data_IF_966268393855
#
_entry.id   IF_966268393855
#
_cell.length_a   1.000
_cell.length_b   1.000
_cell.length_c   1.000
_cell.angle_alpha   90.00
_cell.angle_beta   90.00
_cell.angle_gamma   90.00
#
_symmetry.space_group_name_H-M   'P 1'
#
loop_
_entity.id
_entity.type
_entity.pdbx_description
1 polymer ?
#
# COMPACT_ATOMS: atom_id res chain seq x y z
N UNK A 1 15.11 -4.54 15.11
CA UNK A 1 14.72 -5.51 16.49
C UNK A 1 15.21 -6.84 16.00
N UNK A 2 14.39 -7.67 17.23
CA UNK A 2 14.27 -9.16 16.90
C UNK A 2 13.12 -9.27 15.91
N UNK A 3 12.64 -10.09 15.01
CA UNK A 3 11.37 -10.19 14.53
C UNK A 3 10.93 -11.23 15.68
N UNK A 4 9.06 -10.80 15.42
CA UNK A 4 7.69 -11.21 16.64
C UNK A 4 6.92 -11.83 15.75
N UNK A 5 6.58 -13.40 15.56
CA UNK A 5 5.47 -13.97 15.29
C UNK A 5 4.22 -13.20 15.82
N UNK A 6 3.86 -12.86 16.56
CA UNK A 6 3.04 -11.56 17.51
C UNK A 6 2.44 -10.65 16.75
N UNK A 7 3.74 -9.76 16.27
CA UNK A 7 3.41 -8.73 15.61
C UNK A 7 2.60 -8.43 14.49
N UNK A 8 1.92 -7.41 14.40
CA UNK A 8 0.97 -7.11 13.67
C UNK A 8 1.45 -5.94 12.40
N UNK A 9 1.42 -6.46 11.41
CA UNK A 9 1.57 -5.52 10.18
C UNK A 9 0.16 -4.87 9.18
N UNK A 10 0.31 -3.52 9.73
CA UNK A 10 -1.18 -2.92 9.16
C UNK A 10 -0.91 -2.31 7.69
N UNK A 11 -2.01 -1.96 7.12
CA UNK A 11 -1.89 -1.55 5.85
C UNK A 11 -2.84 -1.05 5.61
N UNK A 12 -2.34 0.24 4.29
CA UNK A 12 -3.64 0.85 3.73
C UNK A 12 -3.27 1.05 2.11
N UNK A 13 -4.13 1.65 1.56
CA UNK A 13 -3.78 1.68 0.20
C UNK A 13 -4.90 2.47 -0.56
N UNK A 14 -4.08 3.53 -0.95
CA UNK A 14 -5.20 4.65 -2.51
C UNK A 14 -4.75 3.77 -3.31
N UNK A 15 -6.36 3.53 -4.04
CA UNK A 15 -6.56 3.39 -5.64
C UNK A 15 -7.25 4.30 -6.24
N UNK A 16 -6.94 4.29 -7.82
CA UNK A 16 -7.34 5.35 -8.83
C UNK A 16 -9.13 5.12 -8.86
N UNK A 17 -9.50 3.85 -8.21
CA UNK A 17 -10.65 3.09 -8.42
C UNK A 17 -11.22 2.05 -7.16
N UNK A 18 -12.27 1.32 -7.57
CA UNK A 18 -12.60 0.40 -6.63
C UNK A 18 -12.44 -0.90 -7.31
N UNK A 19 -12.52 -1.22 -8.54
CA UNK A 19 -12.17 -1.91 -9.60
C UNK A 19 -11.12 -2.85 -9.55
N UNK A 20 -10.68 -3.47 -8.84
CA UNK A 20 -9.20 -4.04 -9.10
C UNK A 20 -8.84 -5.01 -10.47
N UNK A 21 -9.62 -5.31 -11.32
CA UNK A 21 -9.46 -5.45 -12.55
C UNK A 21 -8.53 -4.50 -13.67
N UNK A 22 -9.29 -3.14 -13.24
CA UNK A 22 -9.14 -2.22 -14.05
C UNK A 22 -8.36 -0.79 -13.37
N UNK A 23 -8.46 -0.24 -12.14
CA UNK A 23 -8.38 0.65 -11.35
C UNK A 23 -6.85 -0.22 -10.83
N UNK A 24 -6.02 1.33 -10.16
CA UNK A 24 -4.24 0.39 -9.82
C UNK A 24 -4.35 1.66 -8.41
N UNK A 25 -3.30 0.88 -8.04
CA UNK A 25 -2.65 0.94 -6.78
C UNK A 25 -1.76 1.96 -6.89
N UNK A 26 -1.88 3.76 -6.29
CA UNK A 26 -1.41 4.88 -6.29
C UNK A 26 -0.58 5.68 -4.85
N UNK A 27 -0.89 5.01 -4.02
CA UNK A 27 0.09 5.30 -2.60
C UNK A 27 -0.08 3.75 -1.72
N UNK A 28 0.38 3.24 -1.18
CA UNK A 28 0.67 2.54 -0.03
C UNK A 28 1.63 2.78 1.51
N UNK A 29 0.86 2.35 2.46
CA UNK A 29 1.52 2.80 3.73
C UNK A 29 1.61 1.60 4.77
N UNK A 30 2.32 1.09 5.93
CA UNK A 30 2.26 0.25 6.32
C UNK A 30 2.38 0.63 7.76
N UNK A 31 2.06 -0.07 8.86
CA UNK A 31 2.59 0.51 10.39
C UNK A 31 2.72 -1.05 10.57
N UNK A 32 4.05 -1.28 11.97
CA UNK A 32 4.18 -2.15 12.27
C UNK A 32 3.98 -1.78 14.11
N UNK A 33 2.76 -2.75 14.45
CA UNK A 33 2.59 -2.90 16.10
C UNK A 33 2.94 -4.27 16.63
N UNK A 34 3.06 -4.24 17.78
CA UNK A 34 3.01 -5.51 19.11
C UNK A 34 1.57 -6.21 18.78
N UNK A 35 0.96 -6.81 19.82
CA UNK A 35 -0.02 -7.77 19.85
C UNK A 35 -1.08 -7.08 20.60
N UNK A 36 -0.56 -5.93 21.49
CA UNK A 36 -1.23 -5.23 22.04
C UNK A 36 -1.56 -3.67 21.37
N UNK A 37 -1.30 -3.64 20.44
CA UNK A 37 -1.75 -2.54 19.24
C UNK A 37 -0.31 -0.94 19.81
N UNK A 38 0.78 -1.48 20.45
CA UNK A 38 2.08 -0.31 20.36
C UNK A 38 2.25 -0.37 18.89
N UNK A 39 2.57 0.87 18.66
CA UNK A 39 3.67 1.16 17.66
C UNK A 39 4.92 0.87 17.58
N UNK A 40 5.34 -0.08 16.27
CA UNK A 40 6.81 -0.38 16.77
C UNK A 40 7.45 0.33 15.63
N UNK A 41 6.92 0.54 14.32
CA UNK A 41 7.39 1.74 13.56
C UNK A 41 6.38 1.57 12.71
N UNK A 42 6.68 3.06 11.28
CA UNK A 42 5.87 3.21 10.54
C UNK A 42 6.91 3.05 9.32
N UNK A 43 6.46 2.38 7.65
CA UNK A 43 7.04 2.50 6.88
C UNK A 43 7.46 3.67 6.03
N UNK A 44 8.22 4.27 4.96
CA UNK A 44 7.82 4.76 4.43
C UNK A 44 6.68 5.25 3.73
N UNK A 45 6.07 6.01 2.92
CA UNK A 45 5.03 5.82 2.42
C UNK A 45 5.25 6.34 1.45
N UNK A 46 4.94 5.06 0.32
CA UNK A 46 4.83 4.22 -1.06
C UNK A 46 4.31 4.75 -1.90
N UNK A 47 4.87 5.98 -2.93
CA UNK A 47 4.15 6.02 -3.78
C UNK A 47 4.09 5.32 -5.12
N UNK A 48 3.31 4.90 -5.93
CA UNK A 48 3.30 4.21 -7.35
C UNK A 48 2.92 5.04 -8.25
N UNK A 49 4.06 5.27 -8.91
CA UNK A 49 3.47 6.25 -10.45
C UNK A 49 2.72 5.24 -11.42
N UNK A 50 2.05 6.08 -12.09
CA UNK A 50 1.27 5.74 -13.40
C UNK A 50 0.86 6.80 -14.26
N UNK A 51 1.02 6.09 -15.20
CA UNK A 51 0.28 7.17 -16.57
C UNK A 51 -0.27 7.68 -16.13
N UNK A 52 -0.44 9.05 -17.06
CA UNK A 52 -1.48 10.41 -17.10
C UNK A 52 -2.72 9.36 -17.72
N UNK A 53 -2.91 8.84 -18.75
CA UNK A 53 -3.73 7.90 -18.98
C UNK A 53 -4.61 7.58 -17.91
N UNK A 54 -4.22 6.77 -16.83
CA UNK A 54 -4.82 6.11 -16.14
C UNK A 54 -5.03 7.12 -14.97
N UNK A 55 -4.49 7.59 -15.00
CA UNK A 55 -5.13 9.01 -13.86
C UNK A 55 -5.98 10.00 -14.15
N UNK A 56 -6.08 10.02 -16.01
CA UNK A 56 -6.82 10.76 -16.23
C UNK A 56 -8.39 10.10 -16.62
N UNK A 57 -8.25 8.40 -16.80
CA UNK A 57 -9.61 7.72 -16.74
C UNK A 57 -10.08 7.48 -15.12
N UNK A 58 -9.48 8.34 -13.98
CA UNK A 58 -10.29 8.06 -12.72
C UNK A 58 -12.09 8.64 -12.57
N UNK A 59 -12.51 8.48 -11.74
CA UNK A 59 -13.84 9.20 -11.49
C UNK A 59 -13.79 10.51 -11.37
N UNK A 60 -14.38 11.85 -11.06
CA UNK A 60 -14.63 12.84 -10.86
C UNK A 60 -13.90 12.54 -9.34
N UNK A 61 -14.78 11.71 -8.37
CA UNK A 61 -14.57 11.93 -6.63
C UNK A 61 -13.08 11.37 -6.15
N UNK A 62 -12.35 10.81 -6.63
CA UNK A 62 -10.99 9.82 -7.04
C UNK A 62 -9.93 11.19 -7.51
N UNK A 63 -10.60 11.90 -8.66
CA UNK A 63 -10.27 13.01 -9.00
C UNK A 63 -9.86 13.98 -8.45
N UNK A 64 -10.79 14.40 -7.13
CA UNK A 64 -11.23 15.68 -6.42
C UNK A 64 -10.56 15.32 -5.19
N UNK A 65 -10.76 14.01 -4.80
CA UNK A 65 -9.92 13.59 -3.48
C UNK A 65 -8.38 13.12 -3.43
N UNK A 66 -8.12 12.81 -4.36
CA UNK A 66 -6.57 12.80 -4.95
C UNK A 66 -6.10 13.98 -5.33
N UNK A 67 -6.56 14.80 -5.67
CA UNK A 67 -6.31 15.70 -6.09
C UNK A 67 -5.86 17.28 -4.86
N UNK A 68 -6.86 17.18 -4.04
CA UNK A 68 -6.71 17.83 -2.99
C UNK A 68 -5.85 17.19 -1.92
N UNK A 69 -5.17 16.34 -1.45
CA UNK A 69 -4.18 15.74 -1.29
C UNK A 69 -2.83 15.70 -1.54
N UNK A 70 -3.30 15.99 -3.10
CA UNK A 70 -1.58 16.16 -3.58
C UNK A 70 -1.20 14.69 -4.18
N UNK A 71 -2.01 14.26 -3.96
CA UNK A 71 -1.49 12.45 -4.36
C UNK A 71 -1.40 12.61 -5.70
N UNK A 72 -2.27 13.40 -6.74
CA UNK A 72 -2.15 12.89 -8.02
C UNK A 72 -0.60 13.27 -8.66
N UNK A 73 -0.35 14.49 -8.11
CA UNK A 73 0.74 15.43 -8.50
C UNK A 73 2.55 14.17 -7.92
N UNK A 74 1.65 13.63 -6.70
CA UNK A 74 2.90 12.39 -6.26
C UNK A 74 3.15 11.55 -7.19
N UNK A 75 1.99 11.22 -7.72
CA UNK A 75 2.07 9.67 -8.37
C UNK A 75 2.82 10.35 -9.42
N UNK A 76 2.38 11.52 -10.24
CA UNK A 76 3.35 11.68 -11.70
C UNK A 76 4.52 11.94 -11.46
N UNK A 77 5.00 12.91 -10.17
CA UNK A 77 6.69 12.63 -10.15
C UNK A 77 6.86 11.58 -9.63
N UNK A 78 6.29 10.51 -9.65
CA UNK A 78 6.77 9.47 -8.46
C UNK A 78 7.78 9.07 -9.71
N UNK A 79 8.71 7.61 -9.72
CA UNK A 79 9.94 7.09 -10.10
C UNK A 79 9.57 5.10 -9.89
N UNK A 80 8.55 5.56 -8.53
CA UNK A 80 8.88 3.86 -7.50
C UNK A 80 7.90 3.02 -8.54
N UNK A 81 8.10 2.15 -9.79
CA UNK A 81 7.06 1.03 -9.82
C UNK A 81 6.20 -0.02 -8.80
N UNK A 82 5.50 -0.66 -9.45
CA UNK A 82 4.97 -1.78 -8.33
C UNK A 82 6.14 -2.72 -8.03
N UNK A 83 6.61 -2.88 -8.55
CA UNK A 83 8.12 -4.32 -8.24
C UNK A 83 8.90 -3.77 -7.22
N UNK A 84 9.95 -1.85 -7.15
CA UNK A 84 10.44 -1.18 -6.62
C UNK A 84 8.92 -0.91 -5.34
N UNK A 85 8.32 -1.00 -5.55
CA UNK A 85 7.47 -0.86 -3.94
C UNK A 85 7.10 -2.05 -3.46
N UNK A 86 6.89 -3.16 -4.08
CA UNK A 86 6.78 -4.55 -3.48
C UNK A 86 8.11 -4.27 -2.77
N UNK A 87 9.69 -4.18 -2.97
CA UNK A 87 10.40 -4.82 -2.69
C UNK A 87 10.79 -3.77 -1.56
N UNK A 88 10.73 -2.37 -1.38
CA UNK A 88 10.56 -1.37 -0.32
C UNK A 88 9.96 -2.14 0.89
N UNK A 89 8.44 -2.40 1.05
CA UNK A 89 7.34 -2.93 1.77
C UNK A 89 7.82 -4.09 2.02
N UNK A 90 8.41 -5.66 1.70
CA UNK A 90 8.82 -6.41 2.42
C UNK A 90 10.07 -6.45 2.92
N UNK A 91 10.99 -5.17 2.71
CA UNK A 91 12.41 -4.90 3.31
C UNK A 91 11.68 -4.48 4.59
N UNK A 92 10.55 -3.43 4.98
CA UNK A 92 10.29 -2.79 5.87
C UNK A 92 9.57 -4.26 7.01
N UNK A 93 8.42 -5.35 6.16
CA UNK A 93 8.38 -6.01 7.14
C UNK A 93 9.12 -7.05 7.63
N UNK A 94 10.01 -7.28 6.94
CA UNK A 94 11.00 -8.75 7.27
C UNK A 94 11.90 -7.81 8.61
N UNK A 95 12.25 -6.67 8.84
CA UNK A 95 12.95 -6.58 10.45
C UNK A 95 11.45 -6.47 11.42
N UNK A 96 10.35 -6.43 10.94
CA UNK A 96 9.58 -6.63 12.47
C UNK A 96 8.82 -8.38 12.77
N UNK A 97 8.40 -9.33 11.56
CA UNK A 97 7.48 -9.86 11.86
C UNK A 97 8.35 -11.32 10.47
N UNK A 98 8.35 -12.06 11.22
CA UNK A 98 8.34 -13.45 10.55
C UNK A 98 7.86 -13.37 8.68
N UNK A 99 8.12 -14.58 7.65
CA UNK A 99 7.53 -14.46 6.74
C UNK A 99 6.18 -15.37 7.26
N UNK A 100 4.54 -14.82 6.64
CA UNK A 100 3.74 -15.34 6.84
C UNK A 100 3.37 -15.98 7.91
N UNK A 101 3.56 -14.97 8.63
CA UNK A 101 2.94 -14.75 10.72
C UNK A 101 2.19 -14.44 11.03
N UNK A 102 2.00 -12.70 10.19
CA UNK A 102 0.94 -11.47 10.40
C UNK A 102 -0.17 -11.58 9.51
N UNK A 103 -1.11 -11.42 10.01
CA UNK A 103 -2.06 -11.44 9.81
C UNK A 103 -2.40 -9.86 8.89
N UNK A 104 -3.31 -10.08 7.67
CA UNK A 104 -3.24 -8.73 6.57
C UNK A 104 -4.42 -7.81 7.80
N UNK A 105 -3.74 -6.64 8.51
CA UNK A 105 -4.50 -5.88 9.29
C UNK A 105 -5.00 -4.73 8.55
N UNK A 106 -5.93 -4.13 9.34
CA UNK A 106 -6.58 -2.07 8.34
C UNK A 106 -8.23 -2.43 8.49
N UNK A 107 -8.34 -1.72 7.68
CA UNK A 107 -10.30 -1.01 7.88
C UNK A 107 -10.69 -1.83 6.33
N UNK A 108 -11.64 -2.37 6.38
CA UNK A 108 -11.95 -3.21 4.70
C UNK A 108 -10.96 -3.69 3.95
N UNK A 109 -10.05 -4.34 4.62
CA UNK A 109 -8.82 -4.84 4.67
C UNK A 109 -8.85 -5.81 3.02
N UNK A 110 -10.23 -6.77 3.09
CA UNK A 110 -10.13 -7.52 1.86
C UNK A 110 -10.42 -6.73 0.39
N UNK A 111 -10.56 -5.54 0.59
CA UNK A 111 -10.63 -4.48 -0.23
C UNK A 111 -8.56 -4.69 -1.31
N UNK A 112 -8.09 -4.11 -0.18
CA UNK A 112 -6.86 -3.95 -0.35
C UNK A 112 -6.04 -5.31 -1.01
N UNK A 113 -6.42 -6.59 -0.16
CA UNK A 113 -6.00 -7.61 -0.29
C UNK A 113 -6.43 -8.31 -1.75
N UNK A 114 -7.36 -7.73 -2.45
CA UNK A 114 -7.95 -7.68 -3.72
C UNK A 114 -6.87 -7.02 -4.76
N UNK A 115 -6.71 -5.96 -4.48
CA UNK A 115 -5.58 -5.33 -5.52
C UNK A 115 -4.17 -5.83 -5.25
N UNK A 116 -3.86 -6.31 -4.17
CA UNK A 116 -2.47 -6.66 -3.95
C UNK A 116 -2.17 -7.50 -4.13
N UNK A 117 -3.36 -8.77 -4.41
CA UNK A 117 -3.49 -10.29 -5.33
C UNK A 117 -3.06 -9.81 -6.27
N UNK A 118 -3.53 -8.88 -7.49
CA UNK A 118 -3.75 -8.00 -9.07
C UNK A 118 -2.32 -7.81 -9.11
N UNK A 119 -2.12 -6.49 -8.18
CA UNK A 119 -0.99 -5.43 -8.93
C UNK A 119 0.42 -5.64 -8.04
N UNK A 120 0.45 -6.32 -6.90
CA UNK A 120 1.46 -6.54 -6.01
C UNK A 120 1.37 -8.05 -5.43
N UNK A 121 1.54 -8.98 -6.82
CA UNK A 121 1.26 -10.54 -5.76
C UNK A 121 2.60 -10.85 -4.95
N UNK A 122 3.91 -10.45 -5.08
CA UNK A 122 4.48 -10.72 -4.05
C UNK A 122 4.61 -10.05 -2.97
N UNK A 123 3.77 -9.16 -2.69
CA UNK A 123 3.24 -8.71 -1.15
C UNK A 123 2.43 -9.52 -0.66
N UNK A 124 1.38 -9.94 -1.33
CA UNK A 124 0.14 -10.89 -0.54
C UNK A 124 0.28 -11.73 0.52
#
# INVERSE_FOLDING_TARGET
MAQDANNLIWLDMEMTGLDPDRDRVIEIAMVATDSVLNTLAESPVVVVHQPAAVLDAMDDWNKSTHGKSGLIERVRASVTDEAAATAQLLAFMREYVPERTSPMCGNSICQDRRFMARWLPGLE
#
